data_IF_690580330408
#
_entry.id   IF_690580330408
#
_cell.length_a   1.000
_cell.length_b   1.000
_cell.length_c   1.000
_cell.angle_alpha   90.00
_cell.angle_beta   90.00
_cell.angle_gamma   90.00
#
_symmetry.space_group_name_H-M   'P 1'
#
loop_
_entity.id
_entity.type
_entity.pdbx_description
1 polymer ?
#
# COMPACT_ATOMS: atom_id res chain seq x y z
N UNK A 1 22.00 -21.26 66.11
CA UNK A 1 21.45 -21.85 64.84
C UNK A 1 21.88 -20.94 63.73
N UNK A 2 22.54 -21.63 62.45
CA UNK A 2 22.94 -20.59 61.70
C UNK A 2 21.53 -20.44 60.61
N UNK A 3 20.86 -19.44 60.42
CA UNK A 3 20.23 -19.29 59.44
C UNK A 3 20.62 -19.27 58.05
N UNK A 4 19.92 -20.21 57.01
CA UNK A 4 20.37 -20.47 55.65
C UNK A 4 20.45 -19.54 54.95
N UNK A 5 21.35 -18.67 54.16
CA UNK A 5 21.31 -18.14 52.93
C UNK A 5 20.14 -17.98 51.97
N UNK A 6 19.52 -19.20 52.27
CA UNK A 6 18.55 -19.20 51.65
C UNK A 6 17.50 -18.91 51.76
N UNK A 7 17.21 -18.82 52.94
CA UNK A 7 15.83 -18.47 53.68
C UNK A 7 15.73 -16.87 53.71
N UNK A 8 16.91 -16.21 53.37
CA UNK A 8 16.66 -14.69 52.52
C UNK A 8 16.75 -14.42 51.70
N UNK A 9 16.47 -15.39 50.26
CA UNK A 9 16.38 -14.94 49.04
C UNK A 9 14.96 -15.32 48.15
N UNK A 10 14.02 -15.38 49.07
CA UNK A 10 12.39 -15.60 48.30
C UNK A 10 11.66 -15.27 49.60
N UNK A 11 11.74 -14.10 49.75
CA UNK A 11 10.52 -13.42 50.55
C UNK A 11 9.53 -13.76 49.46
N UNK A 12 8.33 -14.29 50.57
CA UNK A 12 7.26 -14.93 49.91
C UNK A 12 6.62 -13.95 49.01
N UNK A 13 6.67 -12.23 49.28
CA UNK A 13 6.06 -11.51 48.11
C UNK A 13 6.71 -11.59 46.59
N UNK A 14 8.50 -11.92 46.52
CA UNK A 14 8.84 -12.24 45.38
C UNK A 14 8.32 -13.74 44.59
N UNK A 15 8.53 -14.74 45.54
CA UNK A 15 7.67 -15.88 44.74
C UNK A 15 6.15 -15.90 44.38
N UNK A 16 5.39 -14.56 45.08
CA UNK A 16 4.01 -14.25 44.55
C UNK A 16 3.87 -13.62 43.62
N UNK A 17 5.05 -12.85 43.55
CA UNK A 17 4.96 -11.72 42.06
C UNK A 17 5.66 -12.87 40.82
N UNK A 18 6.32 -13.39 41.18
CA UNK A 18 6.58 -14.80 39.84
C UNK A 18 5.25 -15.61 39.61
N UNK A 19 4.59 -15.87 40.66
CA UNK A 19 3.21 -16.79 40.34
C UNK A 19 2.35 -16.07 39.71
N UNK A 20 2.10 -14.75 39.18
CA UNK A 20 0.77 -13.97 39.07
C UNK A 20 1.74 -13.74 37.96
N UNK A 21 2.97 -14.16 37.06
CA UNK A 21 3.21 -13.34 35.53
C UNK A 21 2.63 -14.67 33.97
N UNK A 22 2.60 -13.92 33.37
CA UNK A 22 2.00 -13.90 32.00
C UNK A 22 3.33 -14.10 31.00
N UNK A 23 4.36 -14.83 31.16
CA UNK A 23 5.43 -15.21 29.98
C UNK A 23 4.81 -15.70 28.86
N UNK A 24 3.08 -16.05 28.27
CA UNK A 24 2.24 -16.03 27.23
C UNK A 24 1.98 -14.60 26.40
N UNK A 25 1.74 -15.17 25.26
CA UNK A 25 0.68 -13.64 24.80
C UNK A 25 -0.65 -14.47 24.26
N UNK A 26 -1.48 -13.65 24.81
CA UNK A 26 -3.15 -13.46 25.07
C UNK A 26 -3.89 -12.83 23.62
N UNK A 27 -4.61 -13.16 23.48
CA UNK A 27 -5.42 -12.81 22.21
C UNK A 27 -6.38 -11.73 23.03
N UNK A 28 -6.97 -10.63 22.63
CA UNK A 28 -7.66 -9.61 23.34
C UNK A 28 -8.41 -9.03 21.78
N UNK A 29 -9.33 -8.19 22.57
CA UNK A 29 -10.09 -7.78 21.29
C UNK A 29 -10.08 -6.05 21.27
N UNK A 30 -10.07 -5.35 20.34
CA UNK A 30 -9.87 -4.22 20.40
C UNK A 30 -11.10 -3.42 20.73
N UNK A 31 -11.18 -2.12 21.95
CA UNK A 31 -12.16 -1.45 22.28
C UNK A 31 -12.03 -0.20 21.54
N UNK A 32 -11.04 0.61 21.41
CA UNK A 32 -10.79 2.01 21.48
C UNK A 32 -9.30 1.83 20.99
N UNK A 33 -9.56 2.93 19.46
CA UNK A 33 -8.22 3.47 19.42
C UNK A 33 -8.16 5.18 19.05
N UNK A 34 -9.11 5.73 19.71
CA UNK A 34 -8.59 7.57 19.80
C UNK A 34 -8.31 7.69 21.35
N UNK A 35 -6.71 7.82 21.13
CA UNK A 35 -5.71 8.01 21.60
C UNK A 35 -5.64 9.09 22.08
N UNK A 36 -5.67 9.65 22.85
CA UNK A 36 -6.39 11.41 23.62
C UNK A 36 -4.75 12.16 23.70
N UNK A 37 -3.78 11.26 23.94
CA UNK A 37 -2.66 11.86 23.66
C UNK A 37 -1.67 11.56 22.27
N UNK A 38 -2.52 11.32 21.34
CA UNK A 38 -1.79 11.21 19.96
C UNK A 38 -0.76 10.05 19.23
N UNK A 39 -0.61 8.98 20.50
CA UNK A 39 0.91 8.11 20.44
C UNK A 39 0.61 7.06 19.75
N UNK A 40 -0.60 6.68 18.77
CA UNK A 40 -1.10 5.90 18.24
C UNK A 40 -1.19 4.30 19.13
N UNK A 41 -1.48 4.12 20.37
CA UNK A 41 -2.08 3.69 21.51
C UNK A 41 -3.25 2.32 20.90
N UNK A 42 -3.82 1.67 21.74
CA UNK A 42 -5.22 1.31 21.66
C UNK A 42 -5.59 0.57 22.98
N UNK A 43 -6.78 0.69 23.23
CA UNK A 43 -7.36 -0.53 24.64
C UNK A 43 -8.40 -1.40 23.64
N UNK A 44 -7.75 -2.67 24.85
CA UNK A 44 -8.12 -3.64 24.63
C UNK A 44 -9.51 -4.66 25.63
N UNK A 45 -10.07 -5.21 25.70
CA UNK A 45 -10.39 -6.15 26.11
C UNK A 45 -10.30 -7.53 26.16
N UNK A 46 -10.17 -8.67 27.11
CA UNK A 46 -9.21 -9.86 26.95
C UNK A 46 -10.46 -10.44 28.03
N UNK A 47 -10.66 -11.52 26.46
CA UNK A 47 -12.01 -12.30 26.36
C UNK A 47 -12.40 -13.37 27.61
N UNK A 48 -10.77 -13.91 28.33
CA UNK A 48 -10.41 -14.52 29.24
C UNK A 48 -11.39 -14.23 30.84
N UNK A 49 -11.06 -12.46 31.24
CA UNK A 49 -10.92 -12.27 32.21
C UNK A 49 -12.68 -11.98 32.16
N UNK A 50 -13.43 -12.34 33.30
CA UNK A 50 -14.58 -12.83 33.84
C UNK A 50 -15.59 -11.15 33.65
N UNK A 51 -14.16 -10.24 34.39
CA UNK A 51 -15.17 -8.89 34.15
C UNK A 51 -14.72 -8.24 32.90
N UNK A 52 -15.42 -7.61 32.30
CA UNK A 52 -15.33 -7.19 31.11
C UNK A 52 -14.72 -5.44 31.27
N UNK A 53 -13.37 -5.82 31.53
CA UNK A 53 -12.80 -4.84 32.07
C UNK A 53 -11.93 -4.14 30.74
N UNK A 54 -12.08 -3.08 30.09
CA UNK A 54 -11.51 -2.02 29.24
C UNK A 54 -9.85 -2.02 30.06
N UNK A 55 -8.72 -2.53 29.18
CA UNK A 55 -7.74 -2.39 29.49
C UNK A 55 -7.09 -0.23 29.40
N UNK A 56 -5.71 -0.49 30.14
CA UNK A 56 -5.62 1.07 30.19
C UNK A 56 -4.65 1.12 28.43
N UNK A 57 -4.55 2.20 27.99
CA UNK A 57 -3.57 2.43 26.83
C UNK A 57 -2.49 1.52 26.09
N UNK A 58 -2.33 0.77 25.04
CA UNK A 58 -1.19 -0.19 25.51
C UNK A 58 -0.82 -0.06 23.53
N UNK A 59 0.60 0.23 23.43
CA UNK A 59 1.73 1.11 22.32
C UNK A 59 1.78 -0.64 21.69
N UNK A 60 2.01 -0.48 20.35
CA UNK A 60 1.94 -1.46 19.43
C UNK A 60 3.05 -1.55 18.91
N UNK A 61 3.78 -2.78 18.19
CA UNK A 61 4.99 -3.04 17.81
C UNK A 61 4.65 -2.59 16.64
N UNK A 62 5.33 -1.69 15.85
CA UNK A 62 4.93 -1.37 14.37
C UNK A 62 5.90 -2.36 13.98
N UNK A 63 5.84 -2.33 12.13
CA UNK A 63 7.44 -3.00 11.85
C UNK A 63 8.46 -2.07 11.48
N UNK A 64 8.12 -0.86 11.48
CA UNK A 64 9.21 0.32 11.92
C UNK A 64 8.59 1.79 12.77
N UNK A 65 9.48 2.22 13.32
CA UNK A 65 9.06 3.19 14.24
C UNK A 65 9.73 4.35 14.47
N UNK A 66 9.73 5.26 14.27
CA UNK A 66 10.81 6.51 14.50
C UNK A 66 10.24 7.70 14.34
N UNK A 67 11.17 9.06 15.24
CA UNK A 67 10.33 10.29 14.68
C UNK A 67 9.52 10.60 13.39
N UNK A 68 8.86 10.85 13.22
CA UNK A 68 8.19 11.30 12.08
C UNK A 68 7.98 10.32 11.12
N UNK A 69 8.38 9.23 11.25
CA UNK A 69 8.57 7.60 10.27
C UNK A 69 8.02 6.92 10.72
N UNK A 70 7.62 5.34 9.49
CA UNK A 70 7.80 4.42 10.35
C UNK A 70 5.97 3.87 8.99
N UNK A 71 5.61 2.36 10.13
CA UNK A 71 4.41 2.05 9.66
C UNK A 71 3.08 2.73 10.79
N UNK A 72 2.17 2.95 9.68
CA UNK A 72 0.72 3.24 10.85
C UNK A 72 0.12 2.21 10.44
N UNK A 73 -0.30 1.28 10.60
CA UNK A 73 -0.99 0.37 10.84
C UNK A 73 -1.62 0.17 12.01
N UNK A 74 -2.98 0.77 12.17
CA UNK A 74 -4.05 1.34 13.33
C UNK A 74 -4.66 -0.32 13.19
N UNK A 75 -5.20 -1.18 14.11
CA UNK A 75 -6.11 -2.09 14.19
C UNK A 75 -7.60 -1.59 14.65
N UNK A 76 -8.78 -1.57 13.95
CA UNK A 76 -10.18 -0.84 13.96
C UNK A 76 -10.97 -1.78 15.03
N UNK A 77 -11.54 -1.25 15.51
CA UNK A 77 -12.39 -1.50 16.99
C UNK A 77 -12.92 -2.88 16.49
N UNK A 78 -13.20 -3.73 17.28
CA UNK A 78 -13.46 -5.14 16.73
C UNK A 78 -12.58 -6.10 16.21
N UNK A 79 -11.08 -5.76 15.99
CA UNK A 79 -10.30 -6.39 14.97
C UNK A 79 -9.57 -7.36 16.73
N UNK A 80 -9.57 -8.65 16.13
CA UNK A 80 -8.98 -9.36 17.17
C UNK A 80 -7.09 -9.24 17.18
N UNK A 81 -6.36 -8.97 18.51
CA UNK A 81 -4.79 -8.89 18.45
C UNK A 81 -4.21 -9.52 19.62
N UNK A 82 -2.63 -9.57 19.58
CA UNK A 82 -2.09 -10.38 20.04
C UNK A 82 -0.92 -9.35 21.29
N UNK A 83 -1.53 -9.99 22.46
CA UNK A 83 -0.96 -9.15 23.35
C UNK A 83 0.28 -9.59 24.44
N UNK A 84 1.42 -9.04 24.55
CA UNK A 84 2.70 -9.18 25.60
C UNK A 84 2.68 -8.61 26.48
N UNK A 85 3.62 -9.32 27.56
CA UNK A 85 3.56 -8.94 28.80
C UNK A 85 4.98 -8.61 28.98
N UNK A 86 5.35 -7.19 29.57
CA UNK A 86 6.71 -7.19 29.81
C UNK A 86 7.37 -8.01 30.69
N UNK A 87 8.20 -8.91 30.60
CA UNK A 87 9.00 -10.14 31.65
C UNK A 87 7.76 -10.80 32.12
N UNK A 88 6.46 -10.88 31.82
CA UNK A 88 5.47 -11.32 32.33
C UNK A 88 4.54 -10.37 32.86
N UNK A 89 4.46 -9.08 33.00
CA UNK A 89 4.31 -8.44 33.94
C UNK A 89 2.39 -7.65 33.00
N UNK A 90 1.75 -8.46 33.35
CA UNK A 90 0.11 -7.77 33.22
C UNK A 90 -0.17 -6.26 32.63
N UNK A 91 0.45 -5.46 34.05
CA UNK A 91 0.01 -3.84 33.66
C UNK A 91 1.15 -3.50 32.67
N UNK A 92 2.31 -4.43 32.35
CA UNK A 92 2.74 -4.11 31.59
C UNK A 92 2.75 -4.20 29.99
N UNK A 93 1.56 -3.91 29.12
CA UNK A 93 1.26 -4.98 27.93
C UNK A 93 2.16 -4.54 26.41
N UNK A 94 2.06 -5.12 25.87
CA UNK A 94 2.43 -4.26 24.39
C UNK A 94 1.47 -5.13 23.32
N UNK A 95 1.30 -4.46 22.13
CA UNK A 95 0.43 -5.48 21.24
C UNK A 95 1.54 -5.55 20.25
N UNK A 96 1.48 -6.89 19.65
CA UNK A 96 2.80 -7.39 19.04
C UNK A 96 2.11 -7.70 17.33
N UNK A 97 0.80 -8.01 17.41
CA UNK A 97 0.08 -8.06 16.17
C UNK A 97 -1.71 -7.81 15.94
N UNK A 98 -1.54 -8.75 14.55
CA UNK A 98 -3.63 -8.53 14.78
C UNK A 98 -3.56 -9.99 14.15
N UNK A 99 -4.76 -10.31 14.92
CA UNK A 99 -5.20 -12.07 14.37
C UNK A 99 -6.67 -12.25 13.68
N UNK A 100 -6.45 -12.63 12.52
CA UNK A 100 -7.97 -13.31 11.57
C UNK A 100 -8.29 -14.16 12.92
N UNK A 101 -9.89 -14.42 12.85
CA UNK A 101 -10.38 -14.91 13.41
C UNK A 101 -11.54 -15.88 12.38
N UNK A 102 -12.54 -16.64 13.21
CA UNK A 102 -13.64 -17.03 12.48
C UNK A 102 -14.69 -16.06 11.81
N UNK A 103 -15.08 -14.77 12.12
CA UNK A 103 -15.77 -13.41 11.92
C UNK A 103 -14.97 -12.77 11.22
N UNK A 104 -13.69 -12.28 11.18
CA UNK A 104 -13.03 -11.60 10.57
C UNK A 104 -11.26 -12.43 9.55
N UNK A 105 -12.33 -13.11 8.30
CA UNK A 105 -11.37 -13.85 7.75
C UNK A 105 -10.10 -12.75 6.89
N UNK A 106 -9.14 -13.57 6.20
CA UNK A 106 -8.38 -13.44 6.11
C UNK A 106 -8.65 -12.51 4.71
N UNK A 107 -8.10 -11.47 4.36
CA UNK A 107 -8.53 -10.61 2.69
C UNK A 107 -8.08 -11.48 1.76
N UNK A 108 -7.81 -12.70 1.31
CA UNK A 108 -7.51 -13.69 0.01
C UNK A 108 -7.36 -15.13 1.08
N UNK A 109 -7.76 -16.11 0.08
CA UNK A 109 -7.80 -17.49 0.29
C UNK A 109 -6.51 -18.37 -0.31
N UNK A 110 -6.04 -19.30 0.36
CA UNK A 110 -4.97 -20.14 -0.30
C UNK A 110 -5.43 -21.35 -0.78
N UNK A 111 -6.18 -21.44 -1.54
CA UNK A 111 -7.00 -22.63 -1.58
C UNK A 111 -5.86 -23.87 -2.13
N UNK A 112 -5.31 -23.52 -3.44
CA UNK A 112 -3.98 -24.46 -3.80
C UNK A 112 -3.37 -24.76 -2.88
N UNK A 113 -3.34 -23.60 -1.83
CA UNK A 113 -1.29 -24.17 -1.58
C UNK A 113 -0.23 -23.41 -1.61
N UNK A 114 -0.36 -22.83 -2.73
CA UNK A 114 0.86 -22.39 -3.74
C UNK A 114 1.43 -20.95 -3.11
N UNK A 115 0.45 -20.44 -2.10
CA UNK A 115 1.06 -18.83 -1.72
C UNK A 115 1.04 -17.94 -2.62
N UNK A 116 -0.05 -17.92 -3.92
CA UNK A 116 1.01 -17.54 -4.99
C UNK A 116 0.40 -15.42 -4.60
N UNK A 117 -0.24 -15.19 -3.94
CA UNK A 117 -0.71 -13.90 -3.37
C UNK A 117 -0.28 -13.45 -2.26
N UNK A 118 1.02 -12.02 -2.19
CA UNK A 118 0.82 -11.11 -0.86
C UNK A 118 0.51 -10.10 -1.33
N UNK A 119 -0.54 -9.91 -0.15
CA UNK A 119 -1.52 -8.88 -0.31
C UNK A 119 -1.57 -7.80 1.11
N UNK A 120 -1.34 -6.80 0.90
CA UNK A 120 -2.05 -5.58 1.89
C UNK A 120 -3.15 -5.13 1.42
N UNK A 121 -4.46 -5.13 2.11
CA UNK A 121 -5.67 -4.45 1.87
C UNK A 121 -5.88 -3.63 2.72
N UNK A 122 -6.69 -2.50 3.04
CA UNK A 122 -7.10 -1.72 3.57
C UNK A 122 -8.37 -1.79 3.81
N UNK A 123 -9.18 -1.55 4.81
CA UNK A 123 -10.97 -1.18 5.55
C UNK A 123 -11.46 -1.38 4.29
N UNK A 124 -11.19 0.13 3.33
CA UNK A 124 -11.86 0.10 2.35
C UNK A 124 -11.98 -0.55 0.64
N UNK A 125 -10.80 -1.26 0.65
CA UNK A 125 -10.22 -1.55 -0.28
C UNK A 125 -9.76 -1.61 -1.32
N UNK A 126 -8.88 -0.82 -0.82
CA UNK A 126 -7.67 -0.24 -1.59
C UNK A 126 -6.51 -1.62 -1.38
N UNK A 127 -5.57 -1.87 -2.48
CA UNK A 127 -5.07 -3.12 -2.52
C UNK A 127 -3.02 -2.82 -2.71
N UNK A 128 -2.46 -3.36 -2.66
CA UNK A 128 -1.06 -3.58 -3.00
C UNK A 128 -0.94 -4.92 -3.10
N UNK A 129 -0.75 -5.43 -3.96
CA UNK A 129 -0.32 -6.92 -4.15
C UNK A 129 0.70 -7.13 -5.50
N UNK A 130 1.10 -8.59 -4.85
CA UNK A 130 2.41 -8.81 -5.21
C UNK A 130 1.69 -10.25 -6.13
N UNK A 131 1.67 -11.20 -7.06
CA UNK A 131 1.65 -12.21 -7.83
C UNK A 131 2.65 -13.16 -8.00
N UNK A 132 3.21 -13.75 -7.16
CA UNK A 132 3.99 -14.48 -7.34
C UNK A 132 3.53 -15.84 -8.10
N UNK A 133 2.89 -15.91 -9.07
CA UNK A 133 2.19 -16.82 -9.58
C UNK A 133 3.14 -16.99 -10.76
N UNK A 134 3.94 -17.90 -10.75
CA UNK A 134 5.00 -18.03 -11.85
C UNK A 134 4.53 -19.22 -13.29
N UNK A 135 3.28 -19.28 -12.86
CA UNK A 135 2.49 -19.71 -14.33
C UNK A 135 2.52 -18.59 -15.31
N UNK A 136 2.53 -19.22 -16.35
CA UNK A 136 2.67 -18.21 -17.39
C UNK A 136 1.79 -17.09 -17.35
N UNK A 137 1.91 -15.58 -17.48
CA UNK A 137 1.03 -14.84 -17.65
C UNK A 137 0.16 -14.02 -16.06
N UNK A 138 0.51 -14.31 -14.99
CA UNK A 138 0.34 -13.78 -13.86
C UNK A 138 0.97 -13.53 -12.32
N UNK A 139 2.56 -13.63 -12.85
CA UNK A 139 3.42 -12.55 -12.30
C UNK A 139 3.49 -11.07 -12.32
N UNK A 140 2.90 -10.42 -11.50
CA UNK A 140 2.46 -8.79 -11.61
C UNK A 140 2.23 -8.08 -10.06
N UNK A 141 3.17 -7.13 -9.83
CA UNK A 141 2.80 -6.21 -8.88
C UNK A 141 1.40 -5.15 -9.38
N UNK A 142 0.69 -5.16 -8.43
CA UNK A 142 -0.88 -4.19 -8.67
C UNK A 142 -0.70 -3.52 -7.45
N UNK A 143 -0.91 -1.70 -7.78
CA UNK A 143 -1.38 -1.24 -6.76
C UNK A 143 -2.81 -0.48 -7.26
N UNK A 144 -3.82 -0.87 -6.40
CA UNK A 144 -5.05 -0.87 -7.17
C UNK A 144 -6.23 -0.30 -5.57
N UNK A 145 -6.72 0.63 -6.39
CA UNK A 145 -7.76 1.67 -5.16
C UNK A 145 -8.89 0.85 -5.41
N UNK A 146 -9.82 1.10 -4.22
CA UNK A 146 -11.44 0.54 -4.93
C UNK A 146 -12.34 0.80 -5.71
N UNK A 147 -11.89 2.09 -6.05
CA UNK A 147 -12.89 2.78 -7.11
C UNK A 147 -12.42 2.25 -8.16
N UNK A 148 -11.51 1.33 -8.58
CA UNK A 148 -10.60 0.69 -9.82
C UNK A 148 -9.55 1.36 -10.48
N UNK A 149 -8.64 2.37 -10.21
CA UNK A 149 -7.96 2.53 -10.34
C UNK A 149 -6.76 2.45 -10.41
N UNK A 150 -5.72 1.85 -11.31
CA UNK A 150 -4.40 1.25 -11.30
C UNK A 150 -3.08 1.64 -11.85
N UNK A 151 -2.26 1.30 -10.91
CA UNK A 151 -1.07 1.14 -11.05
C UNK A 151 0.03 -0.55 -11.49
N UNK A 152 0.10 -0.98 -12.36
CA UNK A 152 0.71 -1.84 -12.57
C UNK A 152 1.82 -2.76 -13.08
N UNK A 153 2.83 -3.34 -12.84
CA UNK A 153 3.70 -3.94 -13.80
C UNK A 153 3.79 -5.32 -13.69
N UNK A 154 3.40 -6.10 -15.15
CA UNK A 154 2.95 -7.10 -15.75
C UNK A 154 4.49 -7.91 -15.67
N UNK A 155 4.70 -8.72 -15.44
CA UNK A 155 5.69 -10.05 -15.70
C UNK A 155 5.51 -10.84 -16.91
N UNK A 156 4.11 -10.98 -17.02
CA UNK A 156 3.58 -11.98 -17.95
C UNK A 156 4.54 -11.85 -19.60
N UNK A 157 4.86 -13.41 -19.65
CA UNK A 157 5.76 -13.71 -20.52
C UNK A 157 5.43 -13.20 -22.04
N UNK A 158 5.68 -12.29 -22.73
CA UNK A 158 5.07 -11.97 -23.98
C UNK A 158 3.97 -11.35 -23.81
N UNK A 159 3.95 -10.46 -23.11
CA UNK A 159 3.06 -8.69 -22.64
C UNK A 159 3.24 -8.12 -21.48
N UNK A 160 4.87 -8.30 -21.29
CA UNK A 160 5.41 -7.62 -20.44
C UNK A 160 5.37 -5.85 -20.40
N UNK A 161 4.67 -5.34 -19.57
CA UNK A 161 4.15 -4.21 -19.27
C UNK A 161 4.50 -3.06 -18.08
N UNK A 162 4.14 -1.62 -18.36
CA UNK A 162 3.80 -1.11 -16.93
C UNK A 162 2.77 -0.45 -17.54
N UNK A 163 2.24 -0.14 -16.20
CA UNK A 163 0.59 0.59 -16.91
C UNK A 163 0.23 1.44 -15.58
N UNK A 164 -0.17 2.28 -15.89
CA UNK A 164 -1.21 3.39 -15.09
C UNK A 164 -2.23 3.72 -15.78
N UNK A 165 -3.46 3.57 -15.27
CA UNK A 165 -4.75 3.62 -15.87
C UNK A 165 -5.90 3.86 -14.86
N UNK A 166 -7.03 4.41 -15.50
CA UNK A 166 -7.98 4.60 -14.50
C UNK A 166 -9.32 3.90 -14.96
N UNK A 167 -9.99 3.73 -13.50
CA UNK A 167 -11.02 2.42 -13.44
C UNK A 167 -12.10 2.39 -14.86
N UNK A 168 -11.56 3.45 -15.91
CA UNK A 168 -12.54 2.85 -17.33
C UNK A 168 -11.93 2.54 -18.20
N UNK A 169 -10.25 2.63 -18.37
CA UNK A 169 -9.70 2.02 -18.81
C UNK A 169 -9.09 2.99 -19.99
N UNK A 170 -9.67 4.09 -20.20
CA UNK A 170 -9.94 4.75 -21.60
C UNK A 170 -8.57 6.23 -21.59
N UNK A 171 -8.73 6.51 -20.20
CA UNK A 171 -7.05 7.23 -19.79
C UNK A 171 -6.24 6.24 -19.38
N UNK A 172 -5.16 6.05 -19.49
CA UNK A 172 -3.75 4.89 -19.23
C UNK A 172 -2.54 5.79 -19.77
N UNK A 173 -1.34 5.23 -19.59
CA UNK A 173 -0.08 5.40 -19.53
C UNK A 173 0.62 4.43 -19.72
N UNK A 174 1.11 3.70 -20.92
CA UNK A 174 1.58 2.26 -21.33
C UNK A 174 2.89 2.41 -21.58
N UNK A 175 3.71 1.61 -20.94
CA UNK A 175 5.27 1.50 -21.39
C UNK A 175 4.73 0.02 -21.58
N UNK A 176 5.10 -0.42 -23.09
CA UNK A 176 5.03 -1.50 -23.31
C UNK A 176 6.00 -2.30 -23.99
N UNK A 177 6.98 -3.53 -23.08
CA UNK A 177 7.94 -3.79 -23.11
C UNK A 177 8.30 -5.17 -24.48
N UNK A 178 7.30 -5.40 -24.85
CA UNK A 178 6.77 -6.43 -25.78
C UNK A 178 6.97 -5.83 -27.44
N UNK A 179 6.50 -4.58 -27.55
CA UNK A 179 7.02 -3.47 -28.40
C UNK A 179 8.10 -3.24 -28.42
N UNK A 180 8.50 -2.29 -27.44
CA UNK A 180 9.07 -1.04 -26.96
C UNK A 180 8.62 0.19 -27.58
N UNK A 181 7.72 0.29 -27.03
CA UNK A 181 6.71 1.43 -27.62
C UNK A 181 5.75 1.86 -25.60
N UNK A 182 5.68 3.51 -26.13
CA UNK A 182 5.30 4.04 -24.92
C UNK A 182 3.99 5.07 -25.71
N UNK A 183 2.75 4.34 -25.23
CA UNK A 183 1.22 4.70 -25.34
C UNK A 183 0.63 5.53 -23.97
N UNK A 184 0.33 6.78 -24.82
CA UNK A 184 -0.22 7.79 -24.08
C UNK A 184 -1.83 7.96 -24.70
N UNK A 185 -2.91 7.74 -23.70
CA UNK A 185 -4.33 7.53 -24.37
C UNK A 185 -5.43 8.58 -23.45
N UNK A 186 -6.03 9.17 -23.94
CA UNK A 186 -7.39 9.95 -23.64
C UNK A 186 -8.48 9.84 -24.23
N UNK A 187 -9.51 9.70 -23.58
CA UNK A 187 -10.90 10.08 -24.43
C UNK A 187 -10.88 11.51 -24.64
N UNK A 188 -10.97 12.44 -24.20
CA UNK A 188 -11.11 13.43 -24.70
C UNK A 188 -10.15 15.14 -24.57
N UNK A 189 -9.16 14.56 -23.83
CA UNK A 189 -8.17 15.91 -23.62
C UNK A 189 -6.54 15.03 -23.14
N UNK A 190 -5.85 15.57 -23.56
CA UNK A 190 -4.17 15.77 -23.39
C UNK A 190 -3.81 17.24 -23.71
N UNK A 191 -3.59 17.96 -22.35
CA UNK A 191 -3.08 19.25 -22.12
C UNK A 191 -1.56 19.19 -21.98
N UNK A 192 -0.75 19.67 -22.13
CA UNK A 192 0.75 19.99 -22.21
C UNK A 192 0.91 21.62 -22.26
N UNK A 193 1.06 21.72 -20.78
CA UNK A 193 1.32 23.33 -20.45
C UNK A 193 2.81 23.35 -19.78
N UNK A 194 4.02 24.72 -20.23
CA UNK A 194 5.19 24.74 -19.66
C UNK A 194 5.62 26.01 -20.09
N UNK A 195 6.83 26.66 -19.83
CA UNK A 195 7.80 27.66 -20.47
C UNK A 195 8.11 26.73 -21.65
N UNK A 196 8.74 25.62 -21.48
CA UNK A 196 9.63 25.13 -22.98
C UNK A 196 8.82 23.81 -23.38
N UNK A 197 8.52 23.64 -24.49
CA UNK A 197 8.23 21.67 -24.44
C UNK A 197 9.07 21.23 -26.16
N UNK A 198 9.61 20.47 -25.76
CA UNK A 198 10.88 20.09 -27.32
C UNK A 198 9.97 18.60 -27.22
N UNK A 199 10.01 18.56 -28.60
CA UNK A 199 9.09 17.55 -29.10
C UNK A 199 10.31 16.50 -30.44
N UNK A 200 11.19 15.57 -30.11
CA UNK A 200 11.90 15.72 -31.44
C UNK A 200 11.52 14.00 -31.47
N UNK A 201 11.84 13.59 -33.05
CA UNK A 201 11.92 12.09 -33.59
C UNK A 201 12.54 12.02 -34.47
N UNK A 202 13.81 11.29 -34.91
CA UNK A 202 14.75 11.18 -35.80
C UNK A 202 14.56 10.37 -36.91
N UNK A 203 12.92 9.63 -36.63
CA UNK A 203 12.10 9.08 -37.68
C UNK A 203 11.56 9.76 -38.27
N UNK A 204 10.04 9.55 -38.36
CA UNK A 204 8.81 10.28 -38.47
C UNK A 204 7.94 10.66 -37.19
N UNK A 205 7.55 11.91 -36.82
CA UNK A 205 6.78 13.18 -36.38
C UNK A 205 5.12 13.30 -36.59
N UNK A 206 4.39 12.35 -36.42
CA UNK A 206 3.10 12.26 -36.84
C UNK A 206 1.87 12.80 -36.13
N UNK A 207 1.59 13.95 -36.74
CA UNK A 207 0.53 14.76 -36.18
C UNK A 207 -0.63 15.21 -37.09
N UNK A 208 -1.40 14.24 -36.67
CA UNK A 208 -3.50 14.23 -36.90
C UNK A 208 -4.20 14.54 -36.11
N UNK A 209 -4.88 15.21 -36.91
CA UNK A 209 -6.23 15.47 -36.44
C UNK A 209 -7.30 15.98 -37.15
N UNK A 210 -8.87 15.99 -36.76
CA UNK A 210 -9.78 16.53 -37.66
C UNK A 210 -9.48 18.20 -37.98
N UNK A 211 -8.82 18.66 -36.86
CA UNK A 211 -8.41 19.96 -37.09
C UNK A 211 -7.02 20.60 -36.09
N UNK A 212 -6.12 21.18 -36.63
CA UNK A 212 -4.75 21.20 -36.22
C UNK A 212 -4.70 22.87 -35.98
N UNK A 213 -4.14 23.62 -34.72
CA UNK A 213 -3.90 25.31 -34.95
C UNK A 213 -2.75 25.04 -34.13
N UNK A 214 -1.81 25.83 -34.79
CA UNK A 214 0.11 26.12 -34.07
C UNK A 214 -0.24 27.71 -34.27
N UNK A 215 -0.07 28.17 -32.86
CA UNK A 215 0.04 29.71 -32.90
C UNK A 215 0.99 30.25 -32.41
N UNK A 216 1.99 30.98 -32.95
CA UNK A 216 3.31 31.39 -32.29
C UNK A 216 3.23 33.24 -31.82
N UNK A 217 3.50 33.46 -30.85
CA UNK A 217 3.26 34.76 -30.47
C UNK A 217 4.24 35.84 -31.14
N UNK A 218 5.44 35.11 -31.47
CA UNK A 218 6.67 36.31 -31.81
C UNK A 218 7.11 35.79 -33.30
N UNK A 219 7.67 34.26 -33.42
CA UNK A 219 8.01 33.13 -34.72
C UNK A 219 7.53 31.53 -34.64
N UNK A 220 7.00 31.56 -35.98
CA UNK A 220 6.71 30.02 -36.31
C UNK A 220 8.08 29.70 -37.22
N UNK A 221 8.35 29.27 -37.07
CA UNK A 221 9.90 28.50 -37.85
C UNK A 221 8.88 26.90 -38.41
N UNK A 222 9.31 27.00 -40.02
CA UNK A 222 9.26 25.49 -40.29
C UNK A 222 10.06 25.86 -41.56
N UNK A 223 10.75 24.19 -41.13
CA UNK A 223 12.39 24.50 -41.77
C UNK A 223 12.24 22.83 -42.50
N UNK A 224 12.41 22.20 -43.74
CA UNK A 224 12.69 21.46 -44.50
C UNK A 224 13.48 21.51 -45.32
N UNK A 225 14.86 20.21 -44.95
CA UNK A 225 16.06 20.54 -45.94
C UNK A 225 15.24 19.91 -47.04
N UNK A 226 15.25 19.42 -47.70
CA UNK A 226 13.96 18.51 -48.51
C UNK A 226 12.99 19.24 -48.76
N UNK A 227 12.23 18.80 -49.63
CA UNK A 227 10.78 18.98 -49.77
C UNK A 227 9.82 19.02 -48.79
N UNK A 228 8.82 20.51 -48.98
CA UNK A 228 7.67 21.11 -47.47
C UNK A 228 6.60 21.29 -48.71
N UNK A 229 5.80 20.23 -48.14
CA UNK A 229 4.37 19.76 -48.74
C UNK A 229 3.02 20.47 -48.21
N UNK A 230 2.43 21.51 -48.56
CA UNK A 230 1.38 22.04 -48.48
C UNK A 230 0.18 21.98 -49.64
N UNK A 231 -0.93 21.30 -48.66
CA UNK A 231 -2.18 20.89 -49.41
C UNK A 231 -2.81 21.43 -48.86
N UNK A 232 -4.07 22.00 -49.21
CA UNK A 232 -5.33 22.05 -49.34
C UNK A 232 -6.29 22.71 -50.02
N UNK A 233 -7.64 23.03 -49.96
CA UNK A 233 -9.03 23.07 -51.15
C UNK A 233 -8.47 24.82 -51.35
N UNK A 234 -8.03 25.33 -50.35
CA UNK A 234 -7.64 26.57 -50.49
C UNK A 234 -6.22 26.74 -49.84
N UNK A 235 -5.49 27.50 -49.85
CA UNK A 235 -4.14 27.91 -49.10
C UNK A 235 -3.98 29.81 -49.01
N UNK A 236 -4.34 30.51 -47.81
CA UNK A 236 -4.14 31.59 -47.53
C UNK A 236 -2.36 32.12 -47.11
N UNK A 237 -1.60 32.89 -47.52
CA UNK A 237 -0.72 32.92 -47.55
C UNK A 237 -0.65 34.44 -47.28
N UNK A 238 -0.42 35.34 -46.50
CA UNK A 238 -0.60 37.04 -46.03
C UNK A 238 0.77 37.44 -45.75
#
# INVERSE_FOLDING_TARGET
MSESLLDYLGSTEEEEAYANRIYGVVPAKVTNTKDPEKLGRIKVNYPWLAEASESDWIRIASFMAGSGRGGFFLPDVGDEVLVSFQQGDFDSPFIIGALWSTDAKPPEENADGKNNIKLIKSRCGHTITISDDTEASKAKIEIKTNAGHIILMDDASGSEKIEIKDKTGNNKITIDSTANAINIESSMEIKLKATNITIEASGQLNLKGATAKVEASATLDLNASGIATLKGSMTKIN
#
